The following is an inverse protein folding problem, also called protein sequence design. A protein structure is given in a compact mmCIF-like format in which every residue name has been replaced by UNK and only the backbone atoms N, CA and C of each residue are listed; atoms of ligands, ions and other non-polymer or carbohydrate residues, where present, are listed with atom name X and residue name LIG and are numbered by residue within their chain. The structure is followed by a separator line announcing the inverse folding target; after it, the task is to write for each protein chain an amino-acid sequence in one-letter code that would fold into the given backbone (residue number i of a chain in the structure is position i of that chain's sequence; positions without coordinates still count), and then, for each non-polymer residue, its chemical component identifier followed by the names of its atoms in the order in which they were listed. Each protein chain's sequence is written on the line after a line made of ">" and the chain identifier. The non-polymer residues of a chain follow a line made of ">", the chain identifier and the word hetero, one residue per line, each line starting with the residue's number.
data_IF_745425971587
#
_entry.id   IF_745425971587
#
_cell.length_a   1.000
_cell.length_b   1.000
_cell.length_c   1.000
_cell.angle_alpha   90.00
_cell.angle_beta   90.00
_cell.angle_gamma   90.00
#
_symmetry.space_group_name_H-M   'P 1'
#
loop_
_entity.id
_entity.type
_entity.pdbx_description
1 polymer ?
#
# COMPACT_ATOMS: atom_id res chain seq x y z
N UNK A 1 -18.94 -5.87 -1.19
CA UNK A 1 -18.79 -7.22 0.09
C UNK A 1 -18.12 -7.87 -0.21
N UNK A 2 -17.42 -8.88 1.00
CA UNK A 2 -15.95 -9.37 0.80
C UNK A 2 -16.48 -10.74 0.83
N UNK A 3 -15.20 -11.76 0.26
CA UNK A 3 -15.60 -13.04 0.03
C UNK A 3 -15.47 -13.94 1.35
N UNK A 4 -16.41 -14.80 1.76
CA UNK A 4 -16.14 -15.72 2.65
C UNK A 4 -14.76 -15.99 2.76
N UNK A 5 -14.43 -16.90 1.42
CA UNK A 5 -13.20 -18.00 1.26
C UNK A 5 -12.05 -16.79 1.46
N UNK A 6 -11.17 -17.29 2.42
CA UNK A 6 -9.83 -16.33 2.47
C UNK A 6 -8.88 -16.76 1.39
N UNK A 7 -8.96 -17.29 0.21
CA UNK A 7 -7.97 -17.73 -0.91
C UNK A 7 -9.21 -17.01 -2.06
N UNK A 8 -10.04 -16.30 -1.93
CA UNK A 8 -10.52 -15.47 -2.88
C UNK A 8 -10.29 -13.93 -2.13
N UNK A 9 -9.83 -13.34 -1.27
CA UNK A 9 -9.45 -12.25 -0.41
C UNK A 9 -8.11 -12.08 -0.91
N UNK A 10 -7.12 -13.27 -1.40
CA UNK A 10 -5.87 -13.04 -2.08
C UNK A 10 -5.94 -12.70 -3.62
N UNK A 11 -7.41 -12.89 -4.28
CA UNK A 11 -7.49 -12.44 -5.61
C UNK A 11 -8.26 -11.04 -5.76
N UNK A 12 -8.31 -9.95 -4.80
CA UNK A 12 -8.94 -9.14 -4.43
C UNK A 12 -10.40 -8.93 -4.23
N UNK A 13 -10.94 -10.46 -3.95
CA UNK A 13 -12.46 -10.95 -3.70
C UNK A 13 -12.93 -9.76 -2.12
N UNK A 14 -12.60 -8.44 -2.29
CA UNK A 14 -13.04 -6.96 -0.94
C UNK A 14 -13.20 -5.90 -2.07
N UNK A 15 -14.38 -5.60 -1.51
CA UNK A 15 -14.50 -4.26 -2.28
C UNK A 15 -13.38 -3.14 -1.74
N UNK A 16 -13.01 -2.27 -2.77
CA UNK A 16 -12.23 -1.31 -2.42
C UNK A 16 -10.77 -1.68 -3.13
N UNK A 17 -9.60 -1.28 -2.87
CA UNK A 17 -7.98 -1.54 -3.10
C UNK A 17 -6.92 -1.22 -2.28
N UNK A 18 -6.02 -1.73 -2.44
CA UNK A 18 -5.16 -0.45 -1.65
C UNK A 18 -3.85 -0.78 -2.54
N UNK A 19 -3.20 0.48 -2.43
CA UNK A 19 -2.05 0.67 -2.87
C UNK A 19 -1.06 1.30 -2.54
N UNK A 20 -0.07 0.62 -2.63
CA UNK A 20 1.69 0.61 -1.95
C UNK A 20 2.53 1.56 -3.10
N UNK A 21 3.30 2.65 -2.69
CA UNK A 21 4.50 2.94 -3.76
C UNK A 21 5.43 2.07 -3.90
N UNK A 22 6.02 2.44 -5.25
CA UNK A 22 6.97 1.64 -5.86
C UNK A 22 6.04 0.83 -7.08
N UNK A 23 4.40 0.28 -6.73
CA UNK A 23 3.87 -0.42 -7.80
C UNK A 23 3.29 0.29 -8.84
N UNK A 24 3.14 0.28 -10.22
CA UNK A 24 2.79 -0.01 -11.51
C UNK A 24 1.13 1.41 -11.20
N UNK A 25 0.37 1.16 -10.32
CA UNK A 25 -0.86 2.53 -10.27
C UNK A 25 0.17 3.28 -9.20
N UNK A 26 1.18 3.21 -8.46
CA UNK A 26 1.73 4.53 -7.92
C UNK A 26 3.25 4.23 -8.13
N UNK A 27 3.92 4.46 -9.05
CA UNK A 27 5.37 3.95 -9.04
C UNK A 27 6.42 4.77 -8.93
N UNK A 28 6.40 6.12 -8.35
CA UNK A 28 6.94 6.96 -7.39
C UNK A 28 7.03 6.79 -6.09
N UNK A 29 8.30 5.67 -5.57
CA UNK A 29 8.45 5.05 -4.41
C UNK A 29 8.84 6.20 -3.31
N UNK A 30 9.33 7.76 -3.74
CA UNK A 30 9.70 8.85 -2.86
C UNK A 30 7.95 9.04 -2.31
N UNK A 31 7.16 8.40 -2.79
CA UNK A 31 5.52 9.27 -2.15
C UNK A 31 5.44 8.58 -0.84
N UNK A 32 6.41 7.57 -0.37
CA UNK A 32 6.38 7.35 0.82
C UNK A 32 6.15 8.03 2.13
N UNK A 33 6.82 9.23 1.93
CA UNK A 33 7.86 10.37 3.11
C UNK A 33 6.12 11.25 3.19
N UNK A 34 4.62 10.73 2.36
CA UNK A 34 3.58 10.68 2.74
C UNK A 34 2.99 10.77 3.58
N UNK A 35 2.98 9.35 3.22
CA UNK A 35 2.56 8.53 4.33
C UNK A 35 3.36 8.61 5.72
N UNK A 36 4.62 8.46 5.65
CA UNK A 36 5.63 9.08 6.70
C UNK A 36 4.76 10.35 7.58
N UNK A 37 5.04 11.37 7.20
CA UNK A 37 4.24 12.20 7.71
C UNK A 37 2.74 11.94 8.48
N UNK A 38 1.77 11.50 7.78
CA UNK A 38 0.18 11.24 8.45
C UNK A 38 0.59 10.29 9.29
N UNK A 39 1.45 9.19 9.36
CA UNK A 39 1.09 7.82 9.71
C UNK A 39 1.89 8.13 11.00
N UNK A 40 3.36 8.63 10.70
CA UNK A 40 4.92 8.68 11.93
C UNK A 40 5.00 7.08 12.68
N UNK A 41 5.47 5.94 11.23
CA UNK A 41 5.48 4.58 11.93
C UNK A 41 6.76 4.66 12.45
N UNK A 42 7.08 5.65 12.56
CA UNK A 42 8.52 5.76 13.69
C UNK A 42 8.44 4.81 15.12
N UNK A 43 6.64 5.60 15.47
CA UNK A 43 6.41 5.13 16.66
C UNK A 43 6.30 3.41 16.72
N UNK A 44 6.46 2.64 15.96
CA UNK A 44 6.61 0.91 15.85
C UNK A 44 7.72 0.39 15.23
N UNK A 45 8.60 1.29 14.97
CA UNK A 45 10.48 1.26 14.89
C UNK A 45 9.93 1.16 13.27
N UNK A 46 9.47 1.51 12.47
CA UNK A 46 10.26 1.15 10.97
C UNK A 46 10.58 2.76 11.05
N UNK A 47 11.08 2.84 9.45
CA UNK A 47 11.98 4.08 9.24
C UNK A 47 12.11 3.52 7.77
N UNK A 48 12.46 5.40 7.19
CA UNK A 48 12.81 5.14 5.38
C UNK A 48 14.18 4.70 5.50
N UNK A 49 14.94 4.29 4.05
CA UNK A 49 16.21 4.90 3.97
C UNK A 49 16.03 5.92 2.64
N UNK A 50 17.52 5.99 2.72
CA UNK A 50 17.95 7.00 1.77
C UNK A 50 17.44 7.49 0.61
N UNK A 51 16.94 5.91 -0.14
CA UNK A 51 15.91 5.32 -1.35
C UNK A 51 14.74 5.34 -0.88
N UNK A 52 14.18 5.71 0.06
CA UNK A 52 12.73 5.79 0.31
C UNK A 52 12.07 4.23 0.84
N UNK A 53 13.25 3.35 0.62
CA UNK A 53 13.12 2.10 1.29
C UNK A 53 11.92 1.99 2.65
N UNK A 54 11.87 0.93 2.99
CA UNK A 54 11.42 0.75 4.44
C UNK A 54 11.89 -0.41 4.98
N UNK A 55 12.32 0.30 5.91
CA UNK A 55 13.13 -0.25 7.03
C UNK A 55 12.51 -0.70 8.68
N UNK A 56 12.30 -2.21 8.92
CA UNK A 56 13.08 -3.33 8.36
C UNK A 56 12.65 -3.14 6.43
N UNK A 57 13.03 -4.34 5.94
CA UNK A 57 12.25 -4.58 4.54
C UNK A 57 11.47 -5.37 4.65
N UNK A 58 11.01 -6.30 5.51
CA UNK A 58 9.74 -6.98 5.93
C UNK A 58 8.60 -6.13 6.67
N UNK A 59 8.56 -4.84 5.58
CA UNK A 59 7.50 -3.96 6.15
C UNK A 59 6.64 -3.71 4.76
N UNK A 60 5.39 -3.76 5.04
CA UNK A 60 4.50 -3.33 4.21
C UNK A 60 3.71 -1.91 4.47
N UNK A 61 3.98 -0.92 3.73
CA UNK A 61 3.11 0.49 3.17
C UNK A 61 2.00 0.25 2.78
N UNK A 62 0.42 0.69 2.60
CA UNK A 62 -0.48 0.84 1.97
C UNK A 62 -1.54 2.41 1.94
N UNK A 63 -2.01 2.89 0.85
CA UNK A 63 -3.43 3.55 0.89
C UNK A 63 -4.66 2.60 1.00
N UNK A 64 -5.28 2.94 1.38
CA UNK A 64 -6.73 1.70 1.47
C UNK A 64 -7.70 3.04 1.00
N UNK A 65 -8.27 2.31 -0.53
CA UNK A 65 -9.70 3.05 -1.25
C UNK A 65 -11.05 2.04 -1.13
N UNK A 66 -11.30 3.00 -0.40
CA UNK A 66 -13.10 2.28 -0.47
C UNK A 66 -13.91 2.06 -1.55
N UNK A 67 -13.75 2.94 -2.53
CA UNK A 67 -14.72 3.09 -3.75
C UNK A 67 -14.72 1.17 -4.40
N UNK A 68 -15.73 1.67 -5.04
CA UNK A 68 -16.57 -0.05 -5.33
C UNK A 68 -15.61 -0.32 -6.93
N UNK A 69 -15.47 0.90 -7.48
CA UNK A 69 -14.59 0.48 -8.81
C UNK A 69 -13.02 0.73 -8.53
N UNK A 70 -12.47 0.54 -7.03
CA UNK A 70 -11.25 0.75 -7.07
C UNK A 70 -10.29 -0.33 -7.43
N UNK A 71 -9.55 -0.63 -8.50
CA UNK A 71 -8.88 -1.71 -9.02
C UNK A 71 -7.23 -1.46 -9.15
N UNK A 72 -6.21 -2.27 -9.07
CA UNK A 72 -5.21 -2.12 -9.58
C UNK A 72 -5.14 -1.78 -11.31
N UNK A 73 -4.00 -0.99 -11.72
CA UNK A 73 -4.27 -0.36 -12.58
C UNK A 73 -2.45 -0.45 -13.35
N UNK A 74 -1.88 0.36 -14.16
CA UNK A 74 -0.86 0.72 -14.88
C UNK A 74 -0.98 2.20 -15.06
N UNK A 75 -0.19 2.85 -14.73
CA UNK A 75 0.04 3.91 -15.30
C UNK A 75 0.80 4.38 -17.06
N UNK A 76 0.48 3.76 -17.98
CA UNK A 76 1.14 3.47 -19.31
C UNK A 76 1.22 4.91 -19.59
#
# INVERSE_FOLDING_TARGET
>A
RDAAEVTKLFHQGYQGSRFSFGYPACPNLEDQTKLFELLQPERIGVSLSEEFQLEPEQSTSASIVHHEEAKYFSID
#
